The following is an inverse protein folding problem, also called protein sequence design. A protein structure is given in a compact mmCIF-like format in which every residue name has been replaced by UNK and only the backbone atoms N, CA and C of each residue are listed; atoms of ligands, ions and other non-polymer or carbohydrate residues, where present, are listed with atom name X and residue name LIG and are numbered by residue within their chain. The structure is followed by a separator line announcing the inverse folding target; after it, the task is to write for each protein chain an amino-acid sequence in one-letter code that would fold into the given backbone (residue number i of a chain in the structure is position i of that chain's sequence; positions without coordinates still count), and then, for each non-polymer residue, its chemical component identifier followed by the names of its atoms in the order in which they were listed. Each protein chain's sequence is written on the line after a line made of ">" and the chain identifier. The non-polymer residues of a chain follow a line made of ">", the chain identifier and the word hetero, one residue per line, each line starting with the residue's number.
data_IF_372503435960
#
_entry.id   IF_372503435960
#
_cell.length_a   1.000
_cell.length_b   1.000
_cell.length_c   1.000
_cell.angle_alpha   90.00
_cell.angle_beta   90.00
_cell.angle_gamma   90.00
#
_symmetry.space_group_name_H-M   'P 1'
#
loop_
_entity.id
_entity.type
_entity.pdbx_description
1 polymer ?
#
# COMPACT_ATOMS: atom_id res chain seq x y z
N UNK A 1 6.19 0.02 23.23
CA UNK A 1 5.01 0.45 22.91
C UNK A 1 5.84 1.36 21.12
N UNK A 2 6.72 1.90 21.05
CA UNK A 2 7.16 2.62 19.58
C UNK A 2 6.89 1.30 18.10
N UNK A 3 7.15 0.24 18.52
CA UNK A 3 6.73 -0.88 17.49
C UNK A 3 5.13 -0.66 16.97
N UNK A 4 4.06 -1.08 17.84
CA UNK A 4 2.92 -1.07 17.74
C UNK A 4 2.41 0.44 16.97
N UNK A 5 2.76 1.04 16.96
CA UNK A 5 2.54 2.50 16.08
C UNK A 5 2.95 2.35 14.80
N UNK A 6 4.20 1.58 14.54
CA UNK A 6 4.32 1.70 13.37
C UNK A 6 3.69 1.18 12.40
N UNK A 7 3.14 -0.60 12.97
CA UNK A 7 2.29 -1.40 12.81
C UNK A 7 1.10 -1.05 11.94
N UNK A 8 0.37 0.29 12.97
CA UNK A 8 -0.96 0.38 12.63
C UNK A 8 -0.83 1.58 11.61
N UNK A 9 -0.18 2.25 11.60
CA UNK A 9 0.81 3.37 10.65
C UNK A 9 0.35 2.49 8.85
N UNK A 10 1.41 1.66 8.95
CA UNK A 10 2.04 0.30 7.92
C UNK A 10 0.25 -0.05 7.48
N UNK A 11 -0.52 -0.83 8.82
CA UNK A 11 -2.00 -1.26 8.07
C UNK A 11 -2.53 -0.28 7.69
N UNK A 12 -2.65 0.77 7.83
CA UNK A 12 -3.70 2.10 7.53
C UNK A 12 -3.35 2.39 6.13
N UNK A 13 -1.81 2.96 5.91
CA UNK A 13 -1.22 2.85 5.02
C UNK A 13 -1.70 1.87 3.49
N UNK A 14 -1.39 0.42 4.49
CA UNK A 14 -1.97 -0.66 3.23
C UNK A 14 -3.35 -0.61 2.75
N UNK A 15 -4.01 -0.29 3.57
CA UNK A 15 -6.06 -0.38 3.32
C UNK A 15 -5.78 0.60 2.86
N UNK A 16 -5.74 2.18 2.68
CA UNK A 16 -5.43 3.17 2.26
C UNK A 16 -5.39 3.13 0.27
N UNK A 17 -4.37 2.19 0.39
CA UNK A 17 -3.68 1.56 -0.88
C UNK A 17 -4.58 0.36 -1.77
N UNK A 18 -5.35 -0.25 -1.16
CA UNK A 18 -6.45 -1.35 -1.45
C UNK A 18 -7.96 -0.75 -1.59
N UNK A 19 -7.88 0.50 -1.08
CA UNK A 19 -8.83 1.10 -1.34
C UNK A 19 -8.78 2.40 -2.49
N UNK A 20 -7.61 2.80 -2.88
CA UNK A 20 -7.39 3.76 -3.89
C UNK A 20 -7.78 2.71 -5.71
N UNK A 21 -7.04 1.15 -4.94
CA UNK A 21 -6.97 0.31 -6.27
C UNK A 21 -8.64 0.08 -6.33
N UNK A 22 -9.12 -0.12 -5.35
CA UNK A 22 -10.72 -0.82 -5.91
C UNK A 22 -11.82 0.33 -6.33
N UNK A 23 -11.44 1.60 -5.98
CA UNK A 23 -12.46 3.07 -6.15
C UNK A 23 -11.83 3.30 -7.17
N UNK A 24 -10.82 3.10 -8.15
CA UNK A 24 -10.89 3.13 -9.67
C UNK A 24 -11.00 1.98 -10.20
N UNK A 25 -11.85 0.71 -9.87
CA UNK A 25 -12.07 -0.50 -10.85
C UNK A 25 -13.83 -0.03 -11.08
N UNK A 26 -13.98 1.04 -11.27
CA UNK A 26 -15.72 1.58 -11.29
C UNK A 26 -16.54 0.66 -10.64
N UNK A 27 -16.40 1.25 -9.31
CA UNK A 27 -16.71 0.53 -7.69
C UNK A 27 -18.81 0.61 -7.76
N UNK A 28 -18.76 -0.09 -7.62
CA UNK A 28 -20.38 -0.50 -7.12
C UNK A 28 -20.94 0.42 -6.10
N UNK A 29 -22.59 0.19 -6.08
CA UNK A 29 -22.71 1.08 -4.55
C UNK A 29 -22.27 0.95 -3.22
N UNK A 30 -22.29 -0.76 -2.90
CA UNK A 30 -21.78 -1.89 -1.91
C UNK A 30 -20.51 -1.24 -1.52
N UNK A 31 -19.24 -1.41 -2.54
CA UNK A 31 -18.62 -0.79 -2.24
C UNK A 31 -17.60 0.62 -2.14
N UNK A 32 -18.60 1.35 -2.67
CA UNK A 32 -18.65 2.84 -2.09
C UNK A 32 -19.01 3.19 -0.66
N UNK A 33 -20.25 2.26 -0.21
CA UNK A 33 -20.33 2.37 1.32
C UNK A 33 -19.77 2.18 1.81
N UNK A 34 -18.90 0.99 1.79
CA UNK A 34 -17.80 0.36 2.78
C UNK A 34 -17.12 0.93 2.62
N UNK A 35 -16.16 1.85 1.50
CA UNK A 35 -14.75 2.53 1.31
C UNK A 35 -15.49 3.84 2.68
N UNK A 36 -16.83 4.56 2.13
CA UNK A 36 -17.01 5.64 3.21
C UNK A 36 -17.13 5.68 4.80
N UNK A 37 -17.84 4.58 5.04
CA UNK A 37 -17.55 3.55 6.41
C UNK A 37 -16.09 3.69 7.04
N UNK A 38 -15.54 3.00 6.53
CA UNK A 38 -13.92 3.00 6.46
C UNK A 38 -13.57 4.50 6.70
N UNK A 39 -13.69 5.44 6.18
CA UNK A 39 -12.80 6.70 6.36
C UNK A 39 -14.07 7.19 7.37
N UNK A 40 -14.91 6.81 7.39
CA UNK A 40 -15.21 7.46 8.74
C UNK A 40 -15.05 6.84 10.22
N UNK A 41 -14.37 5.88 10.04
CA UNK A 41 -14.09 4.90 11.37
C UNK A 41 -13.09 5.96 12.15
N UNK A 42 -12.36 6.51 11.45
CA UNK A 42 -10.84 6.90 12.25
C UNK A 42 -10.47 8.52 11.17
N UNK A 43 -10.06 9.70 11.88
CA UNK A 43 -9.92 10.26 10.94
C UNK A 43 -8.63 10.18 10.23
N UNK A 44 -7.63 9.03 11.16
CA UNK A 44 -6.34 8.59 10.79
C UNK A 44 -6.77 8.26 9.13
N UNK A 45 -7.36 7.53 9.11
CA UNK A 45 -7.60 6.54 7.31
C UNK A 45 -8.11 7.44 6.62
N UNK A 46 -8.71 8.86 6.96
CA UNK A 46 -8.09 10.19 5.62
C UNK A 46 -7.29 10.89 5.39
N UNK A 47 -6.36 10.80 6.41
CA UNK A 47 -5.06 10.92 6.16
C UNK A 47 -4.38 10.13 4.94
N UNK A 48 -4.27 9.06 5.67
CA UNK A 48 -3.93 7.48 4.91
C UNK A 48 -4.47 7.97 3.32
N UNK A 49 -5.35 8.01 3.55
CA UNK A 49 -6.18 7.91 2.00
C UNK A 49 -5.68 9.05 1.16
N UNK A 50 -5.20 10.41 1.40
CA UNK A 50 -4.98 11.66 0.81
C UNK A 50 -3.39 11.33 0.78
N UNK A 51 -2.49 10.39 1.75
CA UNK A 51 -0.74 10.18 1.04
C UNK A 51 -1.24 9.57 0.08
N UNK A 52 -2.15 8.15 0.03
CA UNK A 52 -2.05 7.25 -0.95
C UNK A 52 -2.35 8.10 -2.29
N UNK A 53 -3.03 9.24 -2.33
CA UNK A 53 -3.86 9.64 -3.75
C UNK A 53 -2.43 10.50 -4.04
N UNK A 54 -2.28 11.23 -2.79
CA UNK A 54 -0.50 12.07 -3.68
C UNK A 54 0.16 11.39 -3.63
N UNK A 55 0.29 9.98 -3.40
CA UNK A 55 1.75 9.69 -4.28
C UNK A 55 1.39 8.71 -5.27
N UNK A 56 0.24 8.61 -6.03
CA UNK A 56 0.01 7.58 -7.01
C UNK A 56 -0.33 8.97 -7.88
N UNK A 57 -0.75 9.99 -7.36
CA UNK A 57 -0.48 11.27 -8.51
C UNK A 57 0.97 11.65 -9.03
N UNK A 58 1.71 11.83 -7.89
CA UNK A 58 2.85 12.50 -8.13
C UNK A 58 3.96 11.23 -8.90
N UNK A 59 3.26 9.74 -8.66
CA UNK A 59 4.28 8.33 -9.77
C UNK A 59 3.41 8.82 -11.26
N UNK A 60 2.04 9.07 -11.04
CA UNK A 60 1.60 9.50 -12.71
C UNK A 60 2.76 10.36 -13.12
N UNK A 61 3.72 11.32 -12.68
CA UNK A 61 4.71 12.06 -13.80
C UNK A 61 5.94 11.26 -13.64
N UNK A 62 6.12 10.24 -12.61
CA UNK A 62 7.62 9.48 -13.19
C UNK A 62 7.43 8.52 -14.09
N UNK A 63 5.82 7.97 -14.63
CA UNK A 63 5.53 6.87 -15.49
C UNK A 63 4.10 7.19 -15.77
N UNK A 64 3.90 8.34 -16.91
CA UNK A 64 2.76 9.00 -17.54
C UNK A 64 2.04 7.95 -18.53
N UNK A 65 3.03 7.01 -18.45
CA UNK A 65 2.41 5.92 -19.59
C UNK A 65 2.03 4.20 -19.29
N UNK A 66 2.31 4.46 -17.63
CA UNK A 66 2.47 3.24 -16.84
C UNK A 66 3.31 2.17 -18.00
N UNK A 67 4.43 2.43 -18.56
CA UNK A 67 5.64 1.79 -19.49
C UNK A 67 6.12 0.81 -18.70
N UNK A 68 5.95 0.76 -17.32
CA UNK A 68 7.25 0.29 -16.08
C UNK A 68 5.57 -0.43 -15.90
N UNK A 69 6.22 -2.33 -16.38
CA UNK A 69 5.47 -2.93 -16.30
C UNK A 69 5.73 -3.69 -14.76
N UNK A 70 5.05 -3.25 -13.99
CA UNK A 70 5.46 -3.77 -12.36
C UNK A 70 5.16 -5.32 -12.11
N UNK A 71 4.67 -5.52 -12.78
CA UNK A 71 4.36 -7.52 -13.30
C UNK A 71 5.36 -8.43 -13.42
N UNK A 72 5.94 -7.43 -14.58
CA UNK A 72 7.16 -7.96 -15.20
C UNK A 72 8.52 -7.69 -13.97
N UNK A 73 8.38 -6.91 -13.60
CA UNK A 73 9.31 -6.30 -12.93
C UNK A 73 9.13 -6.97 -11.39
N UNK A 74 8.05 -7.28 -10.92
CA UNK A 74 8.09 -8.29 -9.71
C UNK A 74 8.04 -9.90 -9.73
N UNK A 75 7.64 -10.23 -11.19
CA UNK A 75 8.13 -11.31 -11.91
C UNK A 75 9.85 -11.51 -12.14
N UNK A 76 10.19 -10.69 -12.63
CA UNK A 76 11.57 -10.71 -12.72
C UNK A 76 12.67 -10.74 -11.25
N UNK A 77 12.04 -10.39 -10.37
CA UNK A 77 12.31 -9.80 -9.10
C UNK A 77 12.12 -11.13 -8.40
N UNK A 78 11.43 -12.24 -8.24
CA UNK A 78 10.98 -13.42 -7.72
C UNK A 78 12.65 -14.31 -8.05
N UNK A 79 12.99 -14.18 -9.30
CA UNK A 79 14.53 -14.79 -9.46
C UNK A 79 15.99 -14.50 -9.03
N UNK A 80 15.34 -13.11 -8.51
CA UNK A 80 16.84 -12.24 -8.44
C UNK A 80 16.97 -11.59 -7.06
N UNK A 81 15.91 -12.13 -6.14
CA UNK A 81 15.60 -11.96 -4.16
C UNK A 81 16.14 -13.02 -4.21
N UNK A 82 17.45 -13.46 -2.85
CA UNK A 82 18.14 -14.24 -2.42
C UNK A 82 17.78 -13.92 -1.01
N UNK A 83 17.17 -14.86 -0.47
CA UNK A 83 16.58 -15.05 0.87
C UNK A 83 17.92 -14.89 1.93
N UNK A 84 18.03 -13.80 2.64
CA UNK A 84 19.07 -13.70 3.90
C UNK A 84 18.44 -14.36 5.17
N UNK A 85 19.47 -15.47 5.44
CA UNK A 85 18.98 -16.14 6.41
C UNK A 85 19.79 -14.94 8.09
N UNK A 86 18.67 -14.80 8.60
CA UNK A 86 19.25 -14.23 9.52
C UNK A 86 19.96 -14.98 10.38
N UNK A 87 21.34 -15.44 10.43
CA UNK A 87 21.70 -16.09 11.31
C UNK A 87 22.23 -15.28 12.50
N UNK A 88 20.98 -15.96 13.71
CA UNK A 88 21.09 -15.66 15.00
C UNK A 88 22.23 -15.98 16.04
N UNK A 89 23.64 -14.78 15.60
CA UNK A 89 24.56 -15.48 16.35
C UNK A 89 24.30 -15.02 18.03
N UNK A 90 23.92 -16.38 18.50
CA UNK A 90 24.02 -16.59 19.83
C UNK A 90 24.53 -17.46 20.34
N UNK A 91 25.89 -16.30 21.04
CA UNK A 91 26.43 -16.45 22.38
C UNK A 91 27.56 -18.05 22.04
N UNK A 92 28.25 -17.40 22.28
CA UNK A 92 29.71 -18.47 23.37
C UNK A 92 30.13 -17.55 23.91
#
# INVERSE_FOLDING_TARGET
>A
MANTLRKEDLLEAQQAADWLYRMRQDPDLQTRAEFVRWLRASPSHVHAMLIADLVDHELCYIDPQRKIDLGMLMAAAQSNVVRVEIEDDAAE
#
